data_IF_122565557958
#
_entry.id   IF_122565557958
#
_cell.length_a   1.000
_cell.length_b   1.000
_cell.length_c   1.000
_cell.angle_alpha   90.00
_cell.angle_beta   90.00
_cell.angle_gamma   90.00
#
_symmetry.space_group_name_H-M   'P 1'
#
loop_
_entity.id
_entity.type
_entity.pdbx_description
1 polymer ?
#
# COMPACT_ATOMS: atom_id res chain seq x y z
N UNK A 1 -22.36 -8.11 -14.01
CA UNK A 1 -21.64 -7.09 -15.28
C UNK A 1 -20.89 -5.99 -14.01
N UNK A 2 -19.87 -6.31 -13.74
CA UNK A 2 -18.66 -4.66 -13.50
C UNK A 2 -19.27 -3.64 -13.13
N UNK A 3 -19.58 -3.01 -12.03
CA UNK A 3 -19.39 -1.31 -12.23
C UNK A 3 -18.19 -0.95 -12.62
N UNK A 4 -18.49 0.05 -13.96
CA UNK A 4 -17.26 0.52 -14.47
C UNK A 4 -16.44 1.47 -13.55
N UNK A 5 -17.14 2.48 -12.74
CA UNK A 5 -16.44 3.02 -11.91
C UNK A 5 -15.42 1.89 -10.48
N UNK A 6 -15.75 1.19 -10.59
CA UNK A 6 -14.79 -0.02 -9.89
C UNK A 6 -13.70 -0.13 -10.52
N UNK A 7 -13.84 -0.51 -11.62
CA UNK A 7 -13.22 -0.73 -12.58
C UNK A 7 -11.71 0.46 -12.81
N UNK A 8 -12.31 1.43 -12.85
CA UNK A 8 -11.17 2.74 -12.49
C UNK A 8 -10.88 2.92 -11.28
N UNK A 9 -11.07 2.98 -10.24
CA UNK A 9 -10.45 3.18 -9.00
C UNK A 9 -9.52 1.73 -8.93
N UNK A 10 -9.68 0.02 -9.31
CA UNK A 10 -8.75 -0.71 -9.37
C UNK A 10 -7.26 -0.04 -9.89
N UNK A 11 -8.04 0.51 -11.16
CA UNK A 11 -6.86 0.81 -12.11
C UNK A 11 -6.10 1.95 -11.75
N UNK A 12 -6.61 3.08 -11.03
CA UNK A 12 -5.27 4.08 -10.29
C UNK A 12 -5.26 3.24 -8.75
N UNK A 13 -5.60 2.56 -8.25
CA UNK A 13 -4.86 1.57 -7.26
C UNK A 13 -3.69 0.94 -7.88
N UNK A 14 -3.73 0.21 -9.11
CA UNK A 14 -2.32 -0.30 -9.95
C UNK A 14 -1.43 0.40 -10.35
N UNK A 15 -1.96 1.87 -10.50
CA UNK A 15 -0.75 3.21 -11.40
C UNK A 15 -0.03 2.96 -10.40
N UNK A 16 -0.68 3.56 -9.27
CA UNK A 16 -0.08 4.33 -8.22
C UNK A 16 1.03 3.15 -7.27
N UNK A 17 0.49 1.77 -7.30
CA UNK A 17 1.63 1.24 -6.76
C UNK A 17 2.80 1.05 -7.69
N UNK A 18 2.49 1.18 -9.03
CA UNK A 18 3.40 0.87 -10.12
C UNK A 18 4.59 2.24 -9.95
N UNK A 19 3.93 3.01 -9.55
CA UNK A 19 4.76 4.89 -9.43
C UNK A 19 5.60 4.02 -8.56
N UNK A 20 5.38 3.52 -7.01
CA UNK A 20 6.50 3.44 -5.83
C UNK A 20 7.09 2.52 -6.09
N UNK A 21 7.34 1.72 -7.44
CA UNK A 21 8.49 1.08 -7.67
C UNK A 21 9.16 1.96 -8.50
N UNK A 22 8.82 2.86 -9.13
CA UNK A 22 9.82 3.72 -9.65
C UNK A 22 9.98 4.35 -9.15
N UNK A 23 9.57 5.38 -7.68
CA UNK A 23 10.43 5.50 -6.83
C UNK A 23 11.56 5.05 -6.04
N UNK A 24 10.76 3.57 -5.62
CA UNK A 24 12.03 3.07 -5.45
C UNK A 24 13.34 2.40 -6.02
N UNK A 25 13.56 2.44 -7.55
CA UNK A 25 14.89 2.13 -8.02
C UNK A 25 15.24 3.69 -8.54
N UNK A 26 14.54 4.81 -7.97
CA UNK A 26 15.71 6.13 -8.07
C UNK A 26 16.67 6.04 -7.21
N UNK A 27 17.63 5.77 -7.96
CA UNK A 27 18.86 6.19 -6.76
C UNK A 27 19.84 8.08 -6.46
N UNK A 28 20.44 7.75 -5.80
CA UNK A 28 20.90 9.08 -5.36
C UNK A 28 22.09 9.50 -6.34
N UNK A 29 21.81 9.04 -7.25
CA UNK A 29 23.08 9.04 -8.33
C UNK A 29 22.30 10.28 -9.52
N UNK A 30 20.94 9.98 -9.64
CA UNK A 30 20.27 10.29 -10.39
C UNK A 30 19.42 11.38 -9.64
N UNK A 31 19.27 11.49 -8.53
CA UNK A 31 18.50 12.68 -8.02
C UNK A 31 19.64 13.12 -6.16
N UNK A 32 19.12 14.69 -6.22
CA UNK A 32 19.82 15.25 -5.72
C UNK A 32 19.85 14.82 -4.76
N UNK A 33 21.11 15.33 -3.54
CA UNK A 33 21.22 14.80 -1.83
C UNK A 33 19.33 15.56 -1.40
N UNK A 34 19.53 16.35 -1.65
CA UNK A 34 18.24 17.21 -0.91
C UNK A 34 16.85 16.92 -1.28
N UNK A 35 16.60 16.52 -2.15
CA UNK A 35 15.27 15.63 -2.99
C UNK A 35 15.23 14.27 -2.00
N UNK A 36 16.17 14.01 -1.80
CA UNK A 36 16.33 12.19 -1.12
C UNK A 36 15.21 12.10 -0.12
N UNK A 37 15.00 12.77 1.02
CA UNK A 37 13.74 12.74 2.11
C UNK A 37 12.47 12.92 1.55
N UNK A 38 12.58 13.76 0.40
CA UNK A 38 11.21 13.92 -0.22
C UNK A 38 10.58 12.59 -1.12
N UNK A 39 11.76 11.71 -1.42
CA UNK A 39 11.62 10.51 -2.75
C UNK A 39 11.29 9.35 -1.76
N UNK A 40 11.82 9.41 -0.58
CA UNK A 40 11.25 8.54 0.18
C UNK A 40 9.90 8.60 0.83
N UNK A 41 9.94 9.77 1.49
CA UNK A 41 8.58 10.31 1.83
C UNK A 41 7.26 10.04 1.02
N UNK A 42 8.15 10.26 -0.58
CA UNK A 42 6.87 10.02 -1.69
C UNK A 42 6.38 8.47 -1.75
N UNK A 43 7.17 7.69 -1.75
CA UNK A 43 7.10 6.46 -2.01
C UNK A 43 6.43 5.74 -0.73
N UNK A 44 6.45 6.08 0.65
CA UNK A 44 5.41 5.59 1.52
C UNK A 44 4.10 5.77 1.07
N UNK A 45 3.99 7.05 1.08
CA UNK A 45 2.94 7.60 0.80
C UNK A 45 1.94 7.09 -0.75
N UNK A 46 2.64 6.52 -1.54
CA UNK A 46 1.97 6.08 -2.46
C UNK A 46 1.58 4.84 -2.43
N UNK A 47 2.85 3.95 -1.55
CA UNK A 47 2.88 2.33 -1.61
C UNK A 47 1.54 2.47 -0.35
N UNK A 48 1.41 2.82 0.52
CA UNK A 48 0.21 3.01 1.13
C UNK A 48 -1.20 3.13 0.60
N UNK A 49 -1.15 4.72 -0.10
CA UNK A 49 -2.73 4.84 -0.78
C UNK A 49 -2.52 3.59 -1.96
N UNK A 50 -1.52 3.15 -2.48
CA UNK A 50 -2.45 2.03 -3.88
C UNK A 50 -2.69 0.34 -2.93
N UNK A 51 -2.10 0.27 -1.52
CA UNK A 51 -2.94 -1.26 -0.80
C UNK A 51 -3.83 -0.34 -0.20
N UNK A 52 -4.42 0.74 0.17
CA UNK A 52 -5.77 0.63 0.52
C UNK A 52 -6.74 0.61 -0.62
N UNK A 53 -6.04 1.35 -1.67
CA UNK A 53 -7.09 1.27 -2.62
C UNK A 53 -7.61 -0.08 -3.50
N UNK A 54 -6.24 -1.08 -3.67
CA UNK A 54 -6.48 -2.03 -3.84
C UNK A 54 -6.94 -2.83 -3.25
N UNK A 55 -7.04 -3.07 -1.75
CA UNK A 55 -7.71 -3.62 -0.34
C UNK A 55 -9.22 -3.25 -0.16
N UNK A 56 -9.38 -1.88 -0.66
CA UNK A 56 -10.81 -1.30 -0.82
C UNK A 56 -12.01 -1.78 -1.71
N UNK A 57 -10.57 -1.88 -3.32
CA UNK A 57 -11.67 -2.47 -4.04
C UNK A 57 -11.96 -4.52 -4.24
N UNK A 58 -10.97 -5.04 -3.25
CA UNK A 58 -11.34 -6.53 -3.16
C UNK A 58 -12.35 -6.38 -1.98
N UNK A 59 -12.68 -6.02 -1.17
CA UNK A 59 -13.85 -6.05 -0.24
C UNK A 59 -14.78 -5.13 -0.95
N UNK A 60 -15.10 -4.14 -1.54
CA UNK A 60 -15.88 -4.00 -2.85
C UNK A 60 -16.59 -5.23 -3.38
N UNK A 61 -15.99 -5.65 -4.24
CA UNK A 61 -16.35 -7.35 -5.05
C UNK A 61 -17.11 -8.42 -4.07
N UNK A 62 -16.33 -8.88 -2.92
CA UNK A 62 -16.71 -9.22 -1.82
C UNK A 62 -18.45 -8.44 -1.29
N UNK A 63 -18.43 -7.66 -0.57
CA UNK A 63 -19.69 -7.11 -0.60
C UNK A 63 -20.85 -7.14 -1.83
N UNK A 64 -20.16 -6.56 -2.69
CA UNK A 64 -21.61 -6.64 -3.76
C UNK A 64 -21.70 -8.08 -3.76
N UNK A 65 -21.24 -9.75 -3.98
CA UNK A 65 -21.74 -10.78 -4.16
C UNK A 65 -23.00 -10.91 -2.90
N UNK A 66 -22.03 -10.31 -1.95
CA UNK A 66 -23.22 -10.74 -0.33
C UNK A 66 -24.51 -9.80 -0.52
N UNK A 67 -24.83 -8.62 -1.06
CA UNK A 67 -25.58 -7.98 -1.62
C UNK A 67 -26.82 -8.75 -2.49
N UNK A 68 -25.61 -9.06 -3.54
CA UNK A 68 -27.16 -9.65 -4.83
C UNK A 68 -27.74 -10.91 -3.58
N UNK A 69 -27.09 -11.78 -3.51
CA UNK A 69 -27.93 -13.12 -2.61
C UNK A 69 -28.75 -12.51 -1.16
N UNK A 70 -28.04 -11.22 -0.40
CA UNK A 70 -29.41 -10.69 0.09
C UNK A 70 -30.57 -10.11 0.18
N UNK A 71 -30.35 -8.92 -0.97
CA UNK A 71 -31.20 -8.92 -1.51
C UNK A 71 -32.24 -9.34 -2.38
N UNK A 72 -31.78 -10.71 -2.51
CA UNK A 72 -33.16 -11.76 -2.99
C UNK A 72 -34.70 -11.66 -2.29
N UNK A 73 -33.77 -11.53 -0.71
CA UNK A 73 -34.54 -11.38 0.05
C UNK A 73 -35.71 -10.56 1.07
N UNK A 74 -35.04 -8.85 0.43
CA UNK A 74 -35.60 -8.11 1.18
C UNK A 74 -35.82 -6.73 -0.35
N UNK A 75 -36.81 -6.71 -0.35
CA UNK A 75 -37.78 -5.68 -1.03
C UNK A 75 -36.58 -4.86 -1.89
N UNK A 76 -36.39 -4.59 -3.07
CA UNK A 76 -35.80 -3.43 -3.92
C UNK A 76 -35.15 -2.69 -3.45
N UNK A 77 -34.04 -2.80 -2.70
CA UNK A 77 -32.72 -1.80 -2.61
C UNK A 77 -32.00 -1.29 -3.44
N UNK A 78 -32.22 -0.10 -4.29
CA UNK A 78 -30.99 0.43 -5.31
C UNK A 78 -29.94 0.17 -4.57
N UNK A 79 -29.23 -0.64 -4.80
CA UNK A 79 -27.84 -0.61 -4.53
C UNK A 79 -27.02 0.50 -4.81
N UNK A 80 -26.74 1.35 -4.23
CA UNK A 80 -25.77 2.57 -4.45
C UNK A 80 -24.38 2.30 -4.78
N UNK A 81 -23.14 2.43 -5.32
CA UNK A 81 -22.44 2.80 -5.80
C UNK A 81 -20.81 3.79 -4.22
N UNK A 82 -22.19 4.41 -3.55
CA UNK A 82 -21.83 5.49 -2.94
C UNK A 82 -20.72 4.76 -1.79
N UNK A 83 -21.80 3.83 -1.15
CA UNK A 83 -21.08 3.01 0.44
C UNK A 83 -19.93 2.61 -0.05
N UNK A 84 -19.59 2.57 -0.91
CA UNK A 84 -18.06 2.22 -1.41
C UNK A 84 -17.31 2.48 -1.46
N UNK A 85 -17.21 3.63 -2.22
CA UNK A 85 -16.39 4.61 -2.26
C UNK A 85 -15.87 5.26 -0.85
N UNK A 86 -17.22 5.25 0.19
CA UNK A 86 -17.41 6.10 1.46
C UNK A 86 -16.23 4.90 2.59
N UNK A 87 -16.40 3.32 2.17
CA UNK A 87 -15.20 2.87 2.88
C UNK A 87 -13.88 3.36 2.39
N UNK A 88 -13.89 2.95 0.89
CA UNK A 88 -12.19 3.06 0.60
C UNK A 88 -11.69 4.75 0.99
N UNK A 89 -12.74 5.48 0.41
CA UNK A 89 -12.50 6.88 1.70
C UNK A 89 -12.23 7.22 2.82
N UNK A 90 -13.00 6.25 3.64
CA UNK A 90 -12.62 6.27 4.65
C UNK A 90 -10.87 5.18 5.13
N UNK A 91 -10.93 4.42 4.46
CA UNK A 91 -9.82 3.78 4.88
C UNK A 91 -8.46 4.82 4.17
N UNK A 92 -8.74 4.60 2.98
CA UNK A 92 -7.26 6.23 2.61
C UNK A 92 -7.71 7.21 3.85
N UNK A 93 -8.52 7.78 4.56
CA UNK A 93 -8.00 8.90 5.63
C UNK A 93 -7.56 8.41 6.64
N UNK A 94 -7.24 6.94 7.19
CA UNK A 94 -6.49 6.79 8.50
C UNK A 94 -5.38 6.12 7.75
N UNK A 95 -4.99 5.53 7.06
CA UNK A 95 -3.19 5.92 5.99
C UNK A 95 -3.01 7.08 6.03
N UNK A 96 -3.55 7.97 5.45
CA UNK A 96 -3.29 9.60 5.56
C UNK A 96 -3.02 9.99 6.60
N UNK A 97 -4.16 9.73 8.11
CA UNK A 97 -3.51 10.27 9.07
C UNK A 97 -2.69 9.37 9.39
N UNK A 98 -2.18 8.25 9.46
CA UNK A 98 -1.36 7.52 10.04
C UNK A 98 0.13 7.96 9.66
N UNK A 99 0.57 8.38 8.20
CA UNK A 99 1.23 8.93 7.85
C UNK A 99 1.68 10.14 8.14
N UNK A 100 0.89 10.77 7.75
CA UNK A 100 0.99 12.36 8.47
C UNK A 100 1.57 12.36 9.72
N UNK A 101 1.00 11.77 10.86
CA UNK A 101 0.81 11.14 12.50
C UNK A 101 2.87 10.65 12.33
N UNK A 102 2.82 9.84 11.23
CA UNK A 102 4.37 9.69 11.07
C UNK A 102 5.57 10.75 10.98
N UNK A 103 5.39 11.47 9.85
CA UNK A 103 5.75 12.35 9.08
C UNK A 103 6.22 13.56 10.50
N UNK A 104 5.25 14.22 11.21
CA UNK A 104 5.12 15.28 12.20
C UNK A 104 6.26 14.65 13.57
N UNK A 105 5.72 13.42 14.16
CA UNK A 105 6.65 12.99 14.96
C UNK A 105 7.91 12.65 14.92
N UNK A 106 8.67 11.62 13.45
CA UNK A 106 9.69 11.17 12.83
C UNK A 106 10.05 11.58 11.71
N UNK A 107 10.09 12.95 11.36
CA UNK A 107 10.70 13.10 9.40
C UNK A 107 11.47 12.20 8.90
N UNK A 108 11.47 11.94 8.29
CA UNK A 108 12.54 10.85 7.19
C UNK A 108 13.66 11.49 6.93
N UNK A 109 14.91 11.14 7.58
CA UNK A 109 16.27 11.55 7.44
C UNK A 109 17.36 10.89 6.42
N UNK A 110 17.92 11.20 6.25
CA UNK A 110 19.01 10.72 5.26
C UNK A 110 20.21 10.23 6.03
N UNK A 111 20.20 9.09 6.41
CA UNK A 111 21.44 7.87 6.98
C UNK A 111 22.34 7.56 5.76
N UNK A 112 23.76 7.12 6.00
CA UNK A 112 24.44 6.37 4.98
C UNK A 112 25.38 5.67 6.18
N UNK A 113 25.22 4.19 5.60
CA UNK A 113 26.22 3.13 5.67
C UNK A 113 27.57 3.23 5.13
N UNK A 114 28.64 3.16 5.89
CA UNK A 114 29.64 2.86 4.79
C UNK A 114 29.72 1.04 4.48
N UNK A 115 29.67 1.11 3.52
CA UNK A 115 30.28 -1.12 3.28
C UNK A 115 32.24 -1.35 3.84
N UNK A 116 31.92 -2.48 3.72
CA UNK A 116 33.53 -2.78 3.92
C UNK A 116 34.47 -2.18 2.32
N UNK A 117 35.37 -1.32 3.01
CA UNK A 117 36.07 -0.72 1.94
C UNK A 117 36.36 -2.13 0.62
N UNK A 118 36.62 -1.66 -0.53
CA UNK A 118 36.83 -2.68 -1.38
C UNK A 118 38.69 -1.71 -2.14
N UNK A 119 39.51 -2.53 -2.36
CA UNK A 119 40.65 -1.98 -3.11
C UNK A 119 40.10 -2.24 -4.76
N UNK A 120 40.21 -0.76 -5.20
CA UNK A 120 40.32 -0.72 -6.51
C UNK A 120 41.15 -1.55 -7.51
N UNK A 121 40.52 -2.11 -8.28
CA UNK A 121 41.12 -3.45 -9.76
C UNK A 121 42.43 -2.48 -10.37
N UNK A 122 42.49 -1.50 -10.19
CA UNK A 122 43.62 -0.63 -10.65
C UNK A 122 44.92 0.23 -10.90
N UNK A 123 44.66 0.49 -9.05
CA UNK A 123 45.66 1.35 -8.56
C UNK A 123 45.28 1.15 -6.90
N UNK A 124 46.30 0.12 -6.40
CA UNK A 124 47.04 -0.25 -5.15
C UNK A 124 46.65 1.04 -4.15
N UNK A 125 47.26 1.79 -4.94
CA UNK A 125 47.06 3.36 -3.75
C UNK A 125 45.58 3.96 -3.16
N UNK A 126 44.50 3.55 -4.07
CA UNK A 126 43.43 4.50 -3.96
C UNK A 126 42.55 3.28 -3.16
N UNK A 127 41.93 3.58 -1.84
CA UNK A 127 40.83 2.76 -1.16
C UNK A 127 39.22 3.58 -1.58
N UNK A 128 38.55 2.62 -2.19
CA UNK A 128 36.98 3.20 -2.80
C UNK A 128 35.95 2.54 -1.31
N UNK A 129 35.68 3.36 -0.44
CA UNK A 129 34.54 3.18 0.56
C UNK A 129 33.07 3.13 -0.01
N UNK A 130 32.48 2.44 -0.29
CA UNK A 130 31.06 2.52 -1.00
C UNK A 130 30.06 2.72 -0.14
N UNK A 131 29.58 3.66 0.04
CA UNK A 131 28.43 4.27 0.93
C UNK A 131 26.70 3.96 0.49
N UNK A 132 26.15 3.01 1.42
CA UNK A 132 24.83 2.82 0.73
C UNK A 132 23.75 4.04 1.37
N UNK A 133 23.66 5.10 0.97
CA UNK A 133 22.38 6.02 1.79
C UNK A 133 20.65 4.99 1.65
N UNK A 134 20.42 5.72 2.77
CA UNK A 134 18.76 4.91 3.17
C UNK A 134 18.19 6.24 3.74
N UNK A 135 16.90 5.36 3.72
CA UNK A 135 16.17 6.54 4.32
C UNK A 135 16.06 5.64 6.07
N UNK A 136 16.16 6.44 6.84
CA UNK A 136 16.19 6.16 8.43
C UNK A 136 15.21 7.00 8.84
N UNK A 137 14.62 6.40 9.85
CA UNK A 137 14.18 7.41 11.14
C UNK A 137 13.90 6.81 12.56
N UNK A 138 13.62 7.54 13.58
CA UNK A 138 14.53 6.83 14.78
C UNK A 138 13.74 6.02 15.04
N UNK A 139 12.05 6.22 15.01
CA UNK A 139 11.03 4.89 15.40
C UNK A 139 10.46 4.27 14.40
N UNK A 140 11.60 4.16 13.29
CA UNK A 140 11.11 3.69 11.79
C UNK A 140 10.34 1.75 12.11
N UNK A 141 10.89 1.27 12.42
CA UNK A 141 10.52 -0.37 13.11
C UNK A 141 8.90 0.09 13.84
N UNK A 142 9.11 0.55 14.78
CA UNK A 142 7.51 1.02 15.71
C UNK A 142 6.46 1.40 14.43
N UNK A 143 6.61 2.64 13.84
CA UNK A 143 5.81 2.58 12.83
C UNK A 143 5.36 1.58 11.88
N UNK A 144 6.36 1.05 11.22
CA UNK A 144 6.46 0.06 10.26
C UNK A 144 6.00 -1.58 11.22
N UNK A 145 5.91 -1.61 11.55
CA UNK A 145 5.57 -2.80 12.75
C UNK A 145 4.33 -2.33 13.08
N UNK A 146 3.54 -1.08 13.56
CA UNK A 146 2.08 -0.93 13.78
C UNK A 146 1.14 -0.74 12.38
N UNK A 147 1.69 -0.50 11.40
CA UNK A 147 1.50 -0.37 9.91
C UNK A 147 0.91 -1.30 9.18
N UNK A 148 2.17 -2.65 9.76
CA UNK A 148 1.84 -3.90 8.80
C UNK A 148 0.97 -4.52 10.07
N UNK A 149 1.18 -4.97 11.29
CA UNK A 149 -0.23 -5.29 12.05
C UNK A 149 -1.77 -5.03 11.64
N UNK A 150 -2.07 -3.52 11.55
CA UNK A 150 -3.07 -3.12 11.37
C UNK A 150 -3.62 -3.32 10.12
N UNK A 151 -2.39 -3.97 8.56
CA UNK A 151 -2.85 -4.04 7.18
C UNK A 151 -3.11 -5.37 7.56
N UNK A 152 -2.65 -6.59 7.99
CA UNK A 152 -2.04 -7.86 8.10
C UNK A 152 -3.55 -8.27 8.94
N UNK A 153 -4.24 -7.57 9.96
CA UNK A 153 -5.82 -7.65 10.58
C UNK A 153 -6.93 -7.10 9.28
N UNK A 154 -6.71 -6.31 8.77
CA UNK A 154 -7.52 -5.90 7.27
C UNK A 154 -7.32 -7.05 6.48
N UNK A 155 -6.20 -7.41 6.03
CA UNK A 155 -6.48 -8.63 5.17
C UNK A 155 -6.73 -10.18 6.38
N UNK A 156 -6.53 -10.10 7.11
CA UNK A 156 -7.28 -11.71 7.83
C UNK A 156 -8.91 -11.59 8.18
N UNK A 157 -9.22 -9.92 8.16
CA UNK A 157 -10.96 -9.76 8.25
C UNK A 157 -11.63 -10.08 6.95
N UNK A 158 -10.57 -9.56 5.75
CA UNK A 158 -11.70 -10.16 4.26
C UNK A 158 -11.37 -11.70 4.11
N UNK A 159 -10.18 -12.04 4.21
CA UNK A 159 -10.16 -13.45 4.37
C UNK A 159 -11.78 -14.08 5.14
N UNK A 160 -11.25 -13.53 5.98
CA UNK A 160 -12.48 -14.51 6.71
C UNK A 160 -13.91 -13.86 6.50
N UNK A 161 -13.99 -12.80 5.80
CA UNK A 161 -15.52 -12.52 5.09
C UNK A 161 -15.67 -13.05 3.74
N UNK A 162 -14.43 -13.47 3.47
CA UNK A 162 -14.38 -14.00 1.59
C UNK A 162 -15.50 -15.68 1.86
N UNK A 163 -16.74 -15.41 0.82
CA UNK A 163 -17.65 -16.11 1.05
C UNK A 163 -17.71 -17.28 0.07
N UNK A 164 -16.53 -17.94 0.37
CA UNK A 164 -15.65 -19.18 -0.64
C UNK A 164 -16.70 -20.34 -0.33
N UNK A 165 -16.68 -20.25 1.07
CA UNK A 165 -17.64 -21.59 1.99
C UNK A 165 -19.54 -21.02 1.29
N UNK A 166 -19.73 -20.37 0.32
CA UNK A 166 -21.11 -20.57 -0.08
C UNK A 166 -21.19 -20.74 -1.81
N UNK A 167 -19.71 -20.72 -2.20
CA UNK A 167 -20.23 -21.37 -3.76
C UNK A 167 -19.71 -22.63 -4.02
N UNK A 168 -19.01 -23.56 -2.98
CA UNK A 168 -18.40 -24.55 -2.40
C UNK A 168 -19.61 -25.48 -2.12
N UNK A 169 -21.01 -25.16 -1.09
CA UNK A 169 -22.32 -25.61 -0.99
C UNK A 169 -23.36 -25.12 -2.04
N UNK A 170 -23.44 -24.72 -3.50
CA UNK A 170 -24.02 -24.79 -3.99
C UNK A 170 -23.39 -25.69 -5.42
N UNK A 171 -22.27 -25.87 -5.40
CA UNK A 171 -21.90 -26.65 -6.17
C UNK A 171 -21.55 -28.08 -5.97
N UNK A 172 -22.16 -28.46 -4.69
CA UNK A 172 -22.86 -30.14 -3.96
C UNK A 172 -24.19 -30.07 -4.11
N UNK A 173 -25.19 -29.01 -4.31
CA UNK A 173 -26.71 -29.10 -4.05
C UNK A 173 -26.96 -29.28 -5.34
N UNK A 174 -26.57 -28.83 -6.72
CA UNK A 174 -26.75 -28.86 -8.05
C UNK A 174 -26.33 -30.34 -8.74
#
# INVERSE_FOLDING_TARGET
MSSPHLNNLIIIGCMLTYMSVIFLGLDTTLSSVAAFPYICTARAWILMAGFSLAFGAMFSKTWRVHSIFTDLKLNKKVIKDYQLFMVVGILLAIDIAIITTWQVADPFYRDTKQLEPRHHESMDDVLVIPENEYCQSEHMTIFVSIIYAYKGLLLLVELKRNPQGVVDKRVRAT
#
